data_IF_412231263913
#
_entry.id   IF_412231263913
#
_cell.length_a   1.000
_cell.length_b   1.000
_cell.length_c   1.000
_cell.angle_alpha   90.00
_cell.angle_beta   90.00
_cell.angle_gamma   90.00
#
_symmetry.space_group_name_H-M   'P 1'
#
loop_
_entity.id
_entity.type
_entity.pdbx_description
1 polymer ?
#
# COMPACT_ATOMS: atom_id res chain seq x y z
N UNK A 1 -7.06 -16.67 -12.64
CA UNK A 1 -6.16 -15.83 -13.16
C UNK A 1 -7.18 -15.12 -13.00
N UNK A 2 -7.11 -13.98 -11.70
CA UNK A 2 -8.01 -13.14 -11.29
C UNK A 2 -7.48 -11.30 -11.83
N UNK A 3 -7.04 -11.10 -12.86
CA UNK A 3 -6.86 -9.90 -12.66
C UNK A 3 -7.48 -8.77 -12.45
N UNK A 4 -7.84 -8.79 -11.10
CA UNK A 4 -8.79 -7.64 -10.74
C UNK A 4 -8.27 -6.33 -11.37
N UNK A 5 -9.66 -5.68 -11.44
CA UNK A 5 -9.31 -4.13 -11.31
C UNK A 5 -9.12 -3.27 -9.95
N UNK A 6 -8.03 -2.80 -10.06
CA UNK A 6 -7.53 -2.14 -9.24
C UNK A 6 -8.86 -0.96 -9.17
N UNK A 7 -9.51 -0.25 -10.29
CA UNK A 7 -10.34 0.67 -9.92
C UNK A 7 -11.98 -0.25 -9.59
N UNK A 8 -11.66 -1.61 -9.67
CA UNK A 8 -12.80 -1.99 -8.31
C UNK A 8 -13.27 -2.22 -7.12
N UNK A 9 -11.76 -2.15 -6.54
CA UNK A 9 -11.45 -2.53 -5.17
C UNK A 9 -11.47 -0.86 -4.34
N UNK A 10 -12.47 -1.60 -3.18
CA UNK A 10 -12.58 -0.88 -2.06
C UNK A 10 -11.73 0.63 -1.66
N UNK A 11 -10.36 -0.03 -1.18
CA UNK A 11 -9.47 0.61 -1.01
C UNK A 11 -8.97 1.45 -2.30
N UNK A 12 -9.29 1.46 -3.88
CA UNK A 12 -8.77 1.93 -4.50
C UNK A 12 -9.62 3.59 -4.61
N UNK A 13 -9.04 4.98 -4.30
CA UNK A 13 -9.76 6.22 -4.77
C UNK A 13 -9.10 6.82 -5.77
N UNK A 14 -8.39 6.18 -6.39
CA UNK A 14 -7.57 6.94 -7.86
C UNK A 14 -7.17 8.13 -6.96
N UNK A 15 -7.28 9.23 -7.47
CA UNK A 15 -6.66 10.54 -7.61
C UNK A 15 -7.10 11.24 -6.18
N UNK A 16 -6.13 10.63 -5.11
CA UNK A 16 -6.42 11.13 -3.67
C UNK A 16 -5.34 12.12 -3.10
N UNK A 17 -5.89 12.96 -2.63
CA UNK A 17 -5.03 13.96 -1.90
C UNK A 17 -4.05 13.53 -0.91
N UNK A 18 -2.91 13.99 -0.75
CA UNK A 18 -2.72 14.21 0.90
C UNK A 18 -3.44 14.45 2.18
N UNK A 19 -3.62 15.53 1.82
CA UNK A 19 -4.70 15.97 2.89
C UNK A 19 -6.23 14.91 3.16
N UNK A 20 -6.75 13.65 2.44
CA UNK A 20 -7.55 13.02 2.63
C UNK A 20 -7.33 11.59 3.29
N UNK A 21 -5.82 11.34 3.16
CA UNK A 21 -5.34 10.03 3.66
C UNK A 21 -5.91 9.66 5.00
N UNK A 22 -5.34 10.75 6.14
CA UNK A 22 -5.68 10.47 7.69
C UNK A 22 -7.17 10.72 8.02
N UNK A 23 -7.69 11.27 7.07
CA UNK A 23 -9.50 11.33 7.31
C UNK A 23 -9.70 9.80 6.95
N UNK A 24 -9.66 9.11 6.16
CA UNK A 24 -9.43 7.95 5.29
C UNK A 24 -8.84 6.95 6.27
N UNK A 25 -7.55 6.77 7.02
CA UNK A 25 -7.17 6.30 7.37
C UNK A 25 -7.91 6.29 9.22
N UNK A 26 -8.47 5.63 9.79
CA UNK A 26 -9.35 5.75 10.54
C UNK A 26 -8.29 4.87 11.93
N UNK A 27 -8.06 4.01 11.90
CA UNK A 27 -7.65 2.30 12.82
C UNK A 27 -6.32 2.28 12.28
N UNK A 28 -5.77 1.73 13.18
CA UNK A 28 -4.54 1.14 12.93
C UNK A 28 -4.38 -0.19 12.48
N UNK A 29 -3.58 0.00 10.89
CA UNK A 29 -3.47 -0.97 9.98
C UNK A 29 -4.26 -0.62 9.00
N UNK A 30 -5.15 0.22 9.03
CA UNK A 30 -5.89 0.65 7.70
C UNK A 30 -4.77 1.12 6.87
N UNK A 31 -5.65 0.95 5.10
CA UNK A 31 -4.49 1.35 4.33
C UNK A 31 -5.45 1.92 3.08
N UNK A 32 -5.09 2.63 1.75
CA UNK A 32 -6.01 2.79 1.34
C UNK A 32 -4.22 3.15 -0.14
N UNK A 33 -5.08 2.85 -1.52
CA UNK A 33 -4.47 2.85 -2.63
C UNK A 33 -4.98 4.40 -3.57
N UNK A 34 -3.87 4.85 -3.78
CA UNK A 34 -4.01 6.04 -4.63
C UNK A 34 -3.36 6.58 -6.21
N UNK A 35 -3.44 7.00 -6.65
CA UNK A 35 -2.67 7.23 -7.86
C UNK A 35 -2.51 8.83 -7.87
N UNK A 36 -1.00 9.11 -8.59
CA UNK A 36 -0.66 10.35 -8.74
C UNK A 36 -0.72 10.21 -10.36
N UNK A 37 -1.29 11.71 -10.54
CA UNK A 37 -1.07 11.86 -12.23
C UNK A 37 0.24 12.31 -11.96
N UNK A 38 1.32 11.88 -12.98
CA UNK A 38 2.36 12.30 -13.63
C UNK A 38 2.46 12.60 -14.61
N UNK A 39 3.48 13.34 -14.85
CA UNK A 39 3.65 14.80 -16.14
C UNK A 39 3.13 13.35 -17.71
N UNK A 40 2.59 14.10 -18.57
CA UNK A 40 1.88 13.34 -19.82
C UNK A 40 2.93 12.21 -20.49
N UNK A 41 4.21 12.45 -19.93
CA UNK A 41 5.19 11.79 -20.08
C UNK A 41 6.25 10.66 -19.67
N UNK A 42 5.01 10.39 -18.58
CA UNK A 42 5.52 9.67 -17.14
C UNK A 42 4.22 8.48 -16.87
N UNK A 43 4.41 7.18 -16.88
CA UNK A 43 3.60 6.44 -16.77
C UNK A 43 2.42 6.66 -14.99
N UNK A 44 1.54 6.65 -15.13
CA UNK A 44 0.44 6.48 -13.76
C UNK A 44 1.23 6.19 -12.36
N UNK A 45 1.80 6.56 -11.73
CA UNK A 45 2.25 6.23 -10.31
C UNK A 45 1.58 5.98 -9.07
N UNK A 46 1.08 4.61 -8.62
CA UNK A 46 0.29 4.11 -7.46
C UNK A 46 1.05 4.65 -6.30
N UNK A 47 0.48 4.75 -5.47
CA UNK A 47 0.66 5.09 -3.75
C UNK A 47 0.20 4.22 -3.04
N UNK A 48 1.13 3.35 -1.70
CA UNK A 48 -0.08 2.97 -1.00
C UNK A 48 0.08 3.82 0.12
N UNK A 49 -0.83 4.10 0.52
CA UNK A 49 -0.48 5.12 2.18
C UNK A 49 -1.38 4.13 3.31
N UNK A 50 -0.64 3.80 4.42
CA UNK A 50 -1.14 2.88 5.78
C UNK A 50 -0.67 3.09 6.50
N UNK A 51 -1.50 3.43 7.60
CA UNK A 51 -1.07 3.91 9.03
C UNK A 51 -0.75 2.58 10.01
N UNK A 52 0.32 3.00 10.26
CA UNK A 52 1.47 2.40 11.04
C UNK A 52 0.95 2.31 12.76
N UNK A 53 1.18 3.78 12.63
CA UNK A 53 0.45 4.08 14.28
C UNK A 53 -0.52 4.89 14.39
N UNK A 54 -1.39 5.00 14.66
CA UNK A 54 -2.76 6.16 15.49
C UNK A 54 -2.14 6.95 16.34
N UNK A 55 -1.73 6.68 17.63
CA UNK A 55 -1.51 7.58 18.24
C UNK A 55 -0.43 8.02 18.27
N UNK A 56 0.62 8.03 17.51
CA UNK A 56 1.67 8.94 16.72
C UNK A 56 1.52 9.49 15.56
N UNK A 57 0.25 8.91 14.69
CA UNK A 57 -0.21 9.00 13.57
C UNK A 57 0.82 9.37 11.99
N UNK A 58 1.60 8.12 12.44
CA UNK A 58 2.82 7.91 11.48
C UNK A 58 2.27 6.96 10.32
N UNK A 59 1.93 7.44 8.81
CA UNK A 59 1.89 7.10 7.92
C UNK A 59 2.64 6.71 7.11
N UNK A 60 2.77 5.48 6.55
CA UNK A 60 4.21 5.09 5.52
C UNK A 60 3.29 5.22 4.20
N UNK A 61 3.96 6.03 3.24
CA UNK A 61 4.23 6.35 1.66
C UNK A 61 4.68 5.48 0.75
N UNK A 62 4.27 4.31 0.15
CA UNK A 62 4.66 3.38 -0.53
C UNK A 62 4.47 3.49 -2.32
N UNK A 63 5.46 4.16 -3.02
CA UNK A 63 5.55 4.09 -4.22
C UNK A 63 5.26 3.52 -5.22
N UNK A 64 4.70 3.36 -5.82
CA UNK A 64 4.70 2.44 -7.27
C UNK A 64 4.68 3.09 -8.20
N UNK A 65 5.92 2.75 -9.19
CA UNK A 65 6.51 3.32 -10.04
C UNK A 65 6.10 2.33 -11.72
N UNK A 66 5.85 2.81 -12.71
CA UNK A 66 6.08 2.01 -13.90
C UNK A 66 6.44 2.03 -14.91
N UNK A 67 6.63 0.80 -15.17
CA UNK A 67 7.72 0.52 -16.67
C UNK A 67 7.68 0.76 -17.99
N UNK A 68 8.79 1.56 -18.55
CA UNK A 68 8.17 1.54 -19.94
C UNK A 68 7.64 0.43 -20.49
N UNK A 69 7.80 -0.76 -20.03
CA UNK A 69 6.81 -2.28 -20.36
C UNK A 69 5.73 -2.51 -19.58
N UNK A 70 5.00 -1.44 -18.91
CA UNK A 70 3.68 -1.28 -18.81
C UNK A 70 3.63 -2.16 -17.18
N UNK A 71 5.03 -2.69 -16.74
CA UNK A 71 5.09 -3.52 -15.29
C UNK A 71 5.39 -2.26 -13.83
N UNK A 72 4.39 -2.43 -13.04
CA UNK A 72 4.34 -1.78 -11.94
C UNK A 72 5.40 -2.10 -10.83
N UNK A 73 6.45 -1.32 -10.98
CA UNK A 73 7.82 -1.58 -9.59
C UNK A 73 7.60 -0.50 -8.48
N UNK A 74 8.15 -1.55 -7.50
CA UNK A 74 8.36 -0.79 -6.17
C UNK A 74 9.63 -0.57 -5.65
N UNK A 75 9.77 0.27 -4.41
CA UNK A 75 10.57 0.25 -3.71
C UNK A 75 11.79 -0.90 -3.69
N UNK A 76 10.89 -2.13 -3.24
CA UNK A 76 10.94 -2.88 -2.84
C UNK A 76 12.41 -3.91 -3.97
N UNK A 77 12.39 -3.85 -4.88
CA UNK A 77 13.42 -4.29 -6.47
C UNK A 77 12.41 -5.21 -7.03
N UNK A 78 10.86 -4.84 -7.02
CA UNK A 78 9.66 -6.09 -6.91
C UNK A 78 9.08 -5.35 -8.51
N UNK A 79 8.86 -6.26 -9.08
CA UNK A 79 8.40 -5.86 -10.32
C UNK A 79 6.86 -7.10 -10.84
N UNK A 80 5.93 -5.83 -10.87
CA UNK A 80 4.03 -6.91 -11.13
C UNK A 80 3.71 -6.71 -11.97
N UNK A 81 3.06 -7.34 -12.79
CA UNK A 81 1.93 -7.40 -13.43
C UNK A 81 1.01 -6.96 -13.52
N UNK A 82 0.40 -6.34 -12.39
CA UNK A 82 -1.26 -5.68 -11.82
C UNK A 82 -0.83 -4.92 -10.65
N UNK A 83 -1.25 -3.96 -10.35
CA UNK A 83 -1.50 -3.60 -8.85
C UNK A 83 -1.98 -4.32 -7.87
N UNK A 84 -3.16 -4.79 -7.98
CA UNK A 84 -3.89 -5.83 -7.08
C UNK A 84 -2.83 -6.97 -6.72
N UNK A 85 -2.14 -7.40 -7.67
CA UNK A 85 -0.93 -8.66 -7.19
C UNK A 85 -0.18 -7.93 -6.18
N UNK A 86 0.53 -6.77 -7.17
CA UNK A 86 1.21 -5.83 -6.29
C UNK A 86 0.72 -5.61 -4.46
N UNK A 87 -0.57 -5.28 -4.29
CA UNK A 87 -0.81 -5.05 -3.02
C UNK A 87 -1.26 -6.39 -2.43
N UNK A 88 -1.48 -7.45 -2.75
CA UNK A 88 -1.74 -8.48 -2.18
C UNK A 88 -0.39 -9.29 -1.76
N UNK A 89 1.12 -8.91 -2.47
CA UNK A 89 2.07 -9.28 -2.16
C UNK A 89 2.82 -8.43 -0.82
N UNK A 90 2.45 -6.82 -1.29
CA UNK A 90 2.72 -6.17 -0.09
C UNK A 90 1.88 -6.17 1.29
N UNK A 91 0.65 -6.71 1.22
CA UNK A 91 -0.25 -7.07 2.52
C UNK A 91 0.30 -8.50 2.90
N UNK A 92 0.77 -9.54 2.06
CA UNK A 92 1.10 -10.77 2.67
C UNK A 92 2.93 -10.71 3.18
N UNK A 93 3.82 -9.86 2.12
CA UNK A 93 4.80 -9.60 2.87
C UNK A 93 5.07 -8.56 3.57
N UNK A 94 4.09 -7.83 3.54
CA UNK A 94 3.92 -6.68 4.53
C UNK A 94 4.08 -6.80 6.02
N UNK A 95 4.77 -8.28 6.26
CA UNK A 95 4.79 -8.34 7.92
C UNK A 95 6.36 -8.18 8.35
N UNK A 96 7.37 -7.80 6.96
CA UNK A 96 8.40 -7.25 7.12
C UNK A 96 8.51 -5.52 7.59
N UNK A 97 7.30 -5.00 6.92
CA UNK A 97 7.51 -3.70 7.31
C UNK A 97 6.67 -3.41 8.07
N UNK A 98 5.61 -3.88 8.81
CA UNK A 98 4.81 -3.15 9.62
C UNK A 98 4.99 -4.34 11.11
N UNK A 99 5.94 -5.20 10.61
CA UNK A 99 6.52 -6.11 11.81
C UNK A 99 7.97 -5.83 12.81
N UNK A 100 8.36 -4.53 12.30
CA UNK A 100 9.43 -4.08 13.36
C UNK A 100 8.74 -2.85 13.89
N UNK A 101 7.63 -2.51 14.62
CA UNK A 101 6.72 -2.51 15.60
C UNK A 101 5.78 -3.36 16.32
N UNK A 102 6.55 -4.23 17.24
CA UNK A 102 5.64 -5.01 18.11
C UNK A 102 4.55 -5.46 18.36
N UNK A 103 4.59 -6.88 17.72
CA UNK A 103 3.81 -7.69 18.77
C UNK A 103 4.74 -8.60 19.55
N UNK A 104 5.38 -7.69 20.45
CA UNK A 104 6.27 -9.16 21.79
C UNK A 104 4.81 -8.89 22.37
N UNK A 105 4.28 -10.19 21.83
CA UNK A 105 2.91 -10.66 22.92
C UNK A 105 3.37 -12.14 22.86
N UNK A 106 3.86 -12.02 24.08
CA UNK A 106 4.51 -13.87 24.51
C UNK A 106 3.08 -14.66 24.84
N UNK A 107 2.99 -15.40 23.51
CA UNK A 107 2.16 -16.47 23.59
C UNK A 107 2.21 -17.55 24.65
N UNK A 108 2.77 -17.28 26.16
CA UNK A 108 2.80 -18.09 27.10
C UNK A 108 0.91 -18.45 27.19
N UNK A 109 1.09 -19.86 26.62
CA UNK A 109 -0.12 -20.57 26.59
C UNK A 109 0.29 -21.40 28.09
N UNK A 110 -0.52 -21.34 29.31
CA UNK A 110 -0.65 -21.89 30.37
C UNK A 110 -1.35 -23.25 29.70
N UNK A 111 -0.78 -24.25 30.09
CA UNK A 111 -1.44 -25.57 30.98
C UNK A 111 -0.84 -27.07 30.89
#
# INVERSE_FOLDING_TARGET
MVGGNLEEEDYYHGLLPREDIPHLLIDEGDFLVRSSETAPNQPRQVIISILVDKPSGIVRHIVVQQNVQGKFLTDANASFDSVPDLIQFYLNYGEAVLSTVVDSKAEEMPS
#
